data_IF_083921448967
#
_entry.id   IF_083921448967
#
_cell.length_a   1.000
_cell.length_b   1.000
_cell.length_c   1.000
_cell.angle_alpha   90.00
_cell.angle_beta   90.00
_cell.angle_gamma   90.00
#
_symmetry.space_group_name_H-M   'P 1'
#
loop_
_entity.id
_entity.type
_entity.pdbx_description
1 polymer ?
#
# COMPACT_ATOMS: atom_id res chain seq x y z
N UNK A 1 1.01 8.35 -18.37
CA UNK A 1 2.68 8.30 -18.92
C UNK A 1 2.94 6.76 -19.38
N UNK A 2 3.87 6.71 -20.30
CA UNK A 2 3.46 5.13 -20.53
C UNK A 2 5.05 4.33 -19.58
N UNK A 3 4.55 2.99 -19.18
CA UNK A 3 4.99 2.49 -18.14
C UNK A 3 6.39 1.86 -18.72
N UNK A 4 6.93 1.70 -19.52
CA UNK A 4 8.37 1.73 -19.98
C UNK A 4 9.17 2.97 -19.41
N UNK A 5 8.82 3.92 -19.39
CA UNK A 5 9.27 5.30 -18.91
C UNK A 5 9.11 5.36 -17.47
N UNK A 6 7.93 4.85 -17.13
CA UNK A 6 7.83 4.78 -15.48
C UNK A 6 9.09 3.63 -14.65
N UNK A 7 9.53 3.30 -15.76
CA UNK A 7 10.30 1.38 -15.28
C UNK A 7 11.90 2.12 -15.36
N UNK A 8 11.85 2.89 -16.20
CA UNK A 8 13.37 3.57 -16.88
C UNK A 8 12.82 4.82 -15.57
N UNK A 9 12.51 5.35 -15.15
CA UNK A 9 12.98 6.70 -14.07
C UNK A 9 12.77 5.79 -12.58
N UNK A 10 12.00 4.70 -12.61
CA UNK A 10 11.99 3.53 -11.24
C UNK A 10 13.42 3.72 -10.75
N UNK A 11 14.23 3.01 -11.91
CA UNK A 11 15.45 2.65 -12.14
C UNK A 11 16.11 3.46 -11.78
N UNK A 12 16.22 4.38 -12.98
CA UNK A 12 17.77 5.38 -12.73
C UNK A 12 17.85 6.42 -11.89
N UNK A 13 16.14 6.92 -11.32
CA UNK A 13 16.36 7.61 -10.01
C UNK A 13 15.83 6.92 -8.86
N UNK A 14 15.11 5.98 -9.00
CA UNK A 14 14.44 5.22 -7.74
C UNK A 14 15.48 4.90 -7.46
N UNK A 15 16.27 4.13 -7.61
CA UNK A 15 17.72 3.72 -6.70
C UNK A 15 18.44 4.69 -6.20
N UNK A 16 19.42 5.92 -6.64
CA UNK A 16 19.89 6.60 -6.26
C UNK A 16 18.91 7.66 -5.18
N UNK A 17 17.75 7.97 -5.77
CA UNK A 17 16.86 7.99 -4.44
C UNK A 17 16.52 7.60 -2.81
N UNK A 18 16.44 6.46 -3.22
CA UNK A 18 16.28 5.01 -2.19
C UNK A 18 17.48 5.44 -1.06
N UNK A 19 18.61 5.59 -1.90
CA UNK A 19 19.47 4.92 -1.04
C UNK A 19 20.15 6.47 -0.09
N UNK A 20 19.70 7.62 -1.11
CA UNK A 20 20.18 9.10 -0.18
C UNK A 20 19.05 9.11 0.94
N UNK A 21 17.79 8.85 0.81
CA UNK A 21 16.92 9.00 2.02
C UNK A 21 16.86 8.00 2.99
N UNK A 22 17.59 6.62 2.77
CA UNK A 22 17.64 5.42 3.35
C UNK A 22 18.87 6.39 4.74
N UNK A 23 20.01 6.85 3.79
CA UNK A 23 20.94 7.31 4.59
C UNK A 23 20.77 8.48 5.22
N UNK A 24 19.83 9.35 4.84
CA UNK A 24 18.83 11.06 5.57
C UNK A 24 18.03 10.62 6.26
N UNK A 25 17.34 9.27 6.22
CA UNK A 25 16.15 9.02 7.09
C UNK A 25 16.05 9.84 8.11
N UNK A 26 16.94 9.71 9.01
CA UNK A 26 17.32 10.48 10.86
C UNK A 26 16.51 11.73 10.60
N UNK A 27 16.81 12.82 9.21
CA UNK A 27 16.39 13.81 9.01
C UNK A 27 14.87 14.09 8.84
N UNK A 28 14.37 13.05 8.83
CA UNK A 28 12.82 12.99 8.25
C UNK A 28 12.09 12.07 9.39
N UNK A 29 11.38 12.49 10.64
CA UNK A 29 11.35 11.36 12.07
C UNK A 29 10.03 11.36 11.39
N UNK A 30 9.41 9.82 11.49
CA UNK A 30 8.01 9.97 11.38
C UNK A 30 7.50 9.94 13.09
N UNK A 31 5.75 10.60 12.62
CA UNK A 31 5.49 10.53 14.15
C UNK A 31 5.33 9.34 14.68
N UNK A 32 5.44 9.74 16.34
CA UNK A 32 5.03 8.36 17.25
C UNK A 32 3.47 7.96 16.78
N UNK A 33 3.38 6.89 17.38
CA UNK A 33 2.22 5.95 17.37
C UNK A 33 1.53 6.69 18.84
N UNK A 34 0.01 6.76 18.24
CA UNK A 34 -0.64 7.57 19.74
C UNK A 34 -1.14 6.39 20.14
N UNK A 35 -1.40 5.11 19.78
CA UNK A 35 -1.96 3.91 20.62
C UNK A 35 -1.06 2.89 20.30
N UNK A 36 -1.58 1.28 21.20
CA UNK A 36 -0.72 0.37 20.61
C UNK A 36 -0.76 -0.03 19.24
N UNK A 37 -1.97 -0.02 18.92
CA UNK A 37 -2.50 -0.44 17.32
C UNK A 37 -2.73 0.66 16.84
N UNK A 38 -2.42 1.01 15.40
CA UNK A 38 -2.57 1.77 14.50
C UNK A 38 -4.14 1.46 14.09
N UNK A 39 -4.75 2.80 13.99
CA UNK A 39 -6.45 3.03 13.81
C UNK A 39 -6.93 3.81 12.53
N UNK A 40 -5.89 4.53 11.93
CA UNK A 40 -5.72 4.73 10.73
C UNK A 40 -5.16 4.32 9.49
N UNK A 41 -5.42 3.38 8.53
CA UNK A 41 -4.56 2.51 7.93
C UNK A 41 -4.58 3.28 6.24
N UNK A 42 -3.44 3.26 6.25
CA UNK A 42 -3.29 3.52 4.24
C UNK A 42 -2.77 2.47 3.49
N UNK A 43 -3.44 2.01 2.84
CA UNK A 43 -2.98 1.34 1.56
C UNK A 43 -2.51 2.10 0.13
N UNK A 44 -1.51 1.14 -0.23
CA UNK A 44 -0.53 1.86 -1.31
C UNK A 44 -0.63 0.96 -2.50
N UNK A 45 -1.70 1.34 -3.44
CA UNK A 45 -1.29 0.21 -4.76
C UNK A 45 -1.64 1.39 -5.99
N UNK A 46 -0.87 1.52 -6.69
CA UNK A 46 -0.79 3.27 -7.81
C UNK A 46 -1.23 2.31 -8.98
N UNK A 47 -0.62 1.53 -9.20
CA UNK A 47 -0.28 0.62 -10.77
C UNK A 47 -1.24 -0.44 -11.12
N UNK A 48 -2.18 -1.56 -10.80
CA UNK A 48 -2.86 -2.34 -10.96
C UNK A 48 -3.98 -2.47 -10.74
N UNK A 49 -5.09 -2.48 -11.22
CA UNK A 49 -6.30 -2.09 -11.05
C UNK A 49 -6.48 -3.54 -10.38
N UNK A 50 -6.12 -4.79 -11.09
CA UNK A 50 -6.28 -6.19 -10.48
C UNK A 50 -5.91 -6.59 -8.99
N UNK A 51 -5.15 -5.85 -8.44
CA UNK A 51 -4.15 -5.74 -7.00
C UNK A 51 -5.08 -5.05 -6.71
N UNK A 52 -5.69 -3.87 -6.68
CA UNK A 52 -6.45 -3.57 -5.64
C UNK A 52 -7.33 -4.11 -5.27
N UNK A 53 -8.14 -4.43 -6.26
CA UNK A 53 -9.29 -5.49 -6.17
C UNK A 53 -9.15 -6.69 -5.19
N UNK A 54 -7.55 -7.33 -5.26
CA UNK A 54 -7.27 -8.29 -4.74
C UNK A 54 -6.78 -7.94 -3.31
N UNK A 55 -6.82 -6.89 -3.33
CA UNK A 55 -6.56 -6.24 -1.62
C UNK A 55 -8.09 -6.14 -0.70
N UNK A 56 -8.81 -6.22 -1.25
CA UNK A 56 -10.30 -6.26 -0.51
C UNK A 56 -10.49 -7.14 0.58
N UNK A 57 -9.69 -8.49 0.66
CA UNK A 57 -9.96 -9.17 1.85
C UNK A 57 -8.68 -8.51 3.08
N UNK A 58 -7.51 -8.09 2.83
CA UNK A 58 -6.59 -7.61 3.22
C UNK A 58 -7.39 -5.95 3.87
N UNK A 59 -8.14 -5.46 3.16
CA UNK A 59 -8.79 -3.89 3.33
C UNK A 59 -10.39 -4.72 4.69
N UNK A 60 -11.25 -5.83 4.20
CA UNK A 60 -11.95 -6.31 5.18
C UNK A 60 -11.42 -6.42 6.42
N UNK A 61 -10.11 -7.36 6.84
CA UNK A 61 -9.58 -7.62 7.64
C UNK A 61 -8.99 -6.46 8.95
N UNK A 62 -8.28 -5.32 8.00
CA UNK A 62 -8.49 -4.27 9.08
C UNK A 62 -9.69 -3.82 9.62
N UNK A 63 -10.39 -3.71 8.83
CA UNK A 63 -11.96 -2.97 9.18
C UNK A 63 -12.67 -3.98 10.15
N UNK A 64 -12.72 -5.24 9.73
CA UNK A 64 -13.79 -6.07 10.38
C UNK A 64 -12.83 -6.72 11.79
N UNK A 65 -11.23 -7.12 11.87
CA UNK A 65 -10.69 -7.34 12.89
C UNK A 65 -10.17 -6.55 13.72
N UNK A 66 -9.49 -5.61 12.86
CA UNK A 66 -8.89 -4.42 13.91
C UNK A 66 -9.56 -3.03 14.14
N UNK A 67 -10.55 -3.01 13.35
CA UNK A 67 -11.82 -1.70 14.05
C UNK A 67 -11.38 -0.63 12.91
N UNK A 68 -9.70 -0.97 12.07
CA UNK A 68 -8.96 0.25 11.90
C UNK A 68 -10.03 0.91 10.17
N UNK A 69 -10.06 2.93 10.30
CA UNK A 69 -10.32 3.65 9.34
C UNK A 69 -9.37 3.18 8.16
N UNK A 70 -9.84 2.83 7.20
CA UNK A 70 -8.74 2.74 5.89
C UNK A 70 -9.10 4.02 5.16
N UNK A 71 -7.96 4.04 4.40
CA UNK A 71 -7.33 4.97 3.32
C UNK A 71 -6.54 4.42 2.38
N UNK A 72 -6.88 4.75 1.06
CA UNK A 72 -6.17 4.26 -0.12
C UNK A 72 -5.54 5.16 -0.81
N UNK A 73 -4.20 4.56 -1.49
CA UNK A 73 -3.46 5.81 -2.66
C UNK A 73 -3.46 4.82 -4.03
N UNK A 74 -4.53 5.52 -5.24
CA UNK A 74 -3.98 4.77 -6.16
C UNK A 74 -3.78 5.67 -7.30
N UNK A 75 -3.10 5.70 -8.46
CA UNK A 75 -3.28 6.59 -9.88
C UNK A 75 -5.09 6.64 -10.30
N UNK A 76 -5.00 8.14 -10.57
CA UNK A 76 -6.67 8.16 -11.21
C UNK A 76 -7.31 7.76 -11.81
N UNK A 77 -6.70 6.89 -12.93
CA UNK A 77 -7.10 6.25 -13.99
C UNK A 77 -7.04 4.56 -13.62
N UNK A 78 -7.16 4.29 -12.47
CA UNK A 78 -6.71 3.38 -11.62
C UNK A 78 -8.45 3.26 -10.76
N UNK A 79 -9.26 4.34 -10.77
CA UNK A 79 -9.43 4.85 -9.10
C UNK A 79 -11.17 3.84 -9.17
N UNK A 80 -11.50 3.65 -10.79
CA UNK A 80 -12.50 2.70 -10.79
C UNK A 80 -12.60 1.17 -9.89
N UNK A 81 -11.00 0.61 -9.81
CA UNK A 81 -11.18 -1.12 -9.27
C UNK A 81 -11.64 -0.26 -7.63
N UNK A 82 -11.81 0.56 -7.14
CA UNK A 82 -11.92 0.64 -5.48
C UNK A 82 -13.42 1.25 -5.71
N UNK A 83 -13.79 1.95 -6.57
CA UNK A 83 -15.39 2.28 -6.64
C UNK A 83 -16.37 0.87 -6.67
N UNK A 84 -15.49 0.08 -7.60
CA UNK A 84 -16.56 -1.07 -8.01
C UNK A 84 -16.78 -2.38 -6.79
N UNK A 85 -15.70 -2.02 -5.90
CA UNK A 85 -16.02 -2.90 -4.44
C UNK A 85 -16.70 -2.37 -3.52
N UNK A 86 -16.62 -1.06 -3.93
CA UNK A 86 -17.16 0.04 -2.93
C UNK A 86 -16.24 -0.35 -1.27
N UNK A 87 -15.35 -0.47 -1.64
CA UNK A 87 -14.36 -0.93 -0.14
C UNK A 87 -13.96 0.29 0.45
N UNK A 88 -13.66 1.06 0.18
CA UNK A 88 -13.05 2.32 0.91
C UNK A 88 -13.73 3.62 0.69
N UNK A 89 -14.30 4.21 1.61
CA UNK A 89 -15.08 5.44 1.28
C UNK A 89 -14.04 6.65 0.59
N UNK A 90 -15.33 6.89 -0.19
CA UNK A 90 -14.80 7.94 -1.14
C UNK A 90 -14.12 9.24 -0.96
N UNK A 91 -14.40 9.90 0.69
CA UNK A 91 -13.89 10.77 0.96
C UNK A 91 -11.92 10.29 1.73
N UNK A 92 -11.45 9.13 1.70
CA UNK A 92 -10.94 8.29 2.18
C UNK A 92 -9.50 7.85 1.21
N UNK A 93 -9.87 8.37 -0.07
CA UNK A 93 -9.36 7.84 -1.37
C UNK A 93 -8.34 8.92 -1.55
N UNK A 94 -7.31 8.79 -1.82
CA UNK A 94 -6.49 9.49 -2.57
C UNK A 94 -6.02 9.47 -4.11
N UNK A 95 -6.27 10.57 -5.00
CA UNK A 95 -5.89 9.92 -6.17
C UNK A 95 -4.42 10.66 -6.95
N UNK A 96 -3.20 10.26 -7.35
CA UNK A 96 -2.27 10.60 -8.20
C UNK A 96 -2.42 10.85 -9.21
N UNK A 97 -2.13 11.67 -9.73
CA UNK A 97 -2.46 11.61 -11.78
C UNK A 97 -0.77 11.28 -12.07
N UNK A 98 -0.87 10.55 -13.05
CA UNK A 98 0.26 10.02 -13.77
C UNK A 98 0.95 10.73 -15.13
N UNK A 99 0.12 11.92 -15.88
CA UNK A 99 0.15 12.42 -16.71
C UNK A 99 1.46 12.82 -17.24
N UNK A 100 2.59 13.97 -15.67
CA UNK A 100 3.55 13.58 -16.45
C UNK A 100 4.39 13.23 -14.74
N UNK A 101 5.48 13.60 -15.01
CA UNK A 101 6.86 13.95 -13.54
C UNK A 101 5.90 14.50 -12.58
N UNK A 102 5.92 15.95 -13.35
CA UNK A 102 5.68 17.19 -12.74
C UNK A 102 4.44 17.03 -11.95
N UNK A 103 3.16 16.16 -12.16
CA UNK A 103 2.28 16.05 -11.71
C UNK A 103 2.25 14.86 -11.05
N UNK A 104 2.99 13.70 -10.92
CA UNK A 104 3.28 12.70 -9.80
C UNK A 104 4.27 13.59 -8.74
N UNK A 105 5.27 14.56 -8.70
CA UNK A 105 5.86 15.65 -7.78
C UNK A 105 4.67 16.24 -7.03
N UNK A 106 3.76 16.78 -7.75
CA UNK A 106 2.70 17.53 -6.95
C UNK A 106 1.65 16.78 -6.25
N UNK A 107 1.18 15.75 -7.00
CA UNK A 107 0.67 14.72 -6.30
C UNK A 107 1.24 13.96 -5.01
N UNK A 108 2.19 13.85 -4.99
CA UNK A 108 3.26 13.42 -3.68
C UNK A 108 3.31 14.37 -2.61
N UNK A 109 3.49 15.66 -2.99
CA UNK A 109 3.51 16.56 -1.58
C UNK A 109 1.92 16.82 -1.06
N UNK A 110 1.05 17.21 -2.20
CA UNK A 110 0.02 16.75 -1.76
C UNK A 110 -0.85 15.61 -0.75
N UNK A 111 -0.06 14.47 -1.31
CA UNK A 111 -0.78 13.02 -0.66
C UNK A 111 0.02 13.08 1.11
N UNK A 112 1.40 14.05 1.09
CA UNK A 112 1.85 13.66 2.73
C UNK A 112 1.26 15.19 3.06
N UNK A 113 0.77 15.93 2.36
CA UNK A 113 0.21 16.84 3.78
C UNK A 113 -1.60 16.45 3.97
N UNK A 114 -2.10 15.46 2.94
CA UNK A 114 -3.07 15.12 3.60
C UNK A 114 -2.95 13.79 4.59
N UNK A 115 -2.15 12.98 4.52
CA UNK A 115 -1.97 11.62 5.42
C UNK A 115 -1.44 12.24 6.81
N UNK A 116 -0.93 13.90 6.48
CA UNK A 116 -0.81 14.54 7.95
C UNK A 116 -2.18 15.35 8.72
N UNK A 117 -2.82 15.29 7.51
CA UNK A 117 -4.23 15.89 7.89
C UNK A 117 -4.87 14.90 8.72
N UNK A 118 -4.77 13.45 7.99
CA UNK A 118 -5.53 12.60 8.61
C UNK A 118 -5.26 11.82 9.23
N UNK A 119 -3.95 12.24 10.05
CA UNK A 119 -3.53 11.84 10.93
C UNK A 119 -3.02 9.98 10.65
N UNK A 120 -2.61 9.65 9.36
CA UNK A 120 -2.45 8.01 9.17
C UNK A 120 -1.40 7.35 9.78
N UNK A 121 -1.79 6.59 10.94
CA UNK A 121 -1.04 5.58 11.72
C UNK A 121 -0.14 4.75 10.78
N UNK A 122 -0.62 4.14 9.92
CA UNK A 122 -0.17 2.97 9.48
C UNK A 122 -0.03 2.72 7.66
N UNK A 123 1.26 2.97 6.88
CA UNK A 123 1.11 2.76 5.43
C UNK A 123 1.43 1.56 5.04
N UNK A 124 0.60 0.72 4.51
CA UNK A 124 0.77 -1.00 3.71
C UNK A 124 1.17 -0.66 2.74
N UNK A 125 2.22 -1.34 1.49
CA UNK A 125 2.60 -1.22 0.44
C UNK A 125 2.16 -2.40 0.01
N UNK A 126 1.52 -2.51 -0.86
CA UNK A 126 1.14 -3.67 -1.72
C UNK A 126 2.25 -3.71 -2.71
N UNK A 127 2.69 -3.05 -3.51
CA UNK A 127 3.25 -3.31 -4.26
C UNK A 127 4.88 -3.72 -4.11
N UNK A 128 5.12 -5.10 -4.84
CA UNK A 128 6.48 -6.15 -4.84
C UNK A 128 7.83 -5.08 -5.45
N UNK A 129 7.59 -4.89 -6.44
CA UNK A 129 8.70 -4.16 -7.54
C UNK A 129 8.73 -2.68 -7.93
N UNK A 130 7.70 -1.82 -7.10
CA UNK A 130 8.04 -0.49 -7.26
C UNK A 130 8.99 0.50 -5.77
N UNK A 131 9.76 0.93 -6.59
CA UNK A 131 10.30 1.74 -5.76
C UNK A 131 9.97 3.47 -5.27
N UNK A 132 9.30 3.41 -6.26
CA UNK A 132 8.14 4.94 -6.26
C UNK A 132 7.35 4.58 -4.69
N UNK A 133 6.53 3.51 -4.64
CA UNK A 133 5.83 3.45 -3.11
C UNK A 133 6.11 2.86 -2.39
N UNK A 134 7.55 2.39 -2.10
CA UNK A 134 8.15 2.38 -1.37
C UNK A 134 9.17 3.78 -0.56
N UNK A 135 9.20 4.60 -1.67
CA UNK A 135 9.28 6.07 -1.41
C UNK A 135 8.07 7.01 -0.91
N UNK A 136 7.25 6.63 -1.59
CA UNK A 136 5.55 7.35 -1.02
C UNK A 136 5.11 6.73 0.49
N UNK A 137 5.50 5.46 0.79
CA UNK A 137 5.29 4.84 2.23
C UNK A 137 6.57 5.54 3.08
N UNK A 138 7.55 5.85 2.74
CA UNK A 138 8.34 6.93 3.44
C UNK A 138 7.99 8.47 3.53
N UNK A 139 7.08 8.85 2.47
CA UNK A 139 6.90 10.27 2.41
C UNK A 139 5.77 10.28 3.01
N UNK A 140 4.60 9.19 3.81
CA UNK A 140 3.20 9.63 4.41
C UNK A 140 3.69 10.41 5.94
N UNK A 141 5.32 9.67 6.53
CA UNK A 141 5.61 9.94 8.09
C UNK A 141 4.66 9.48 8.61
N UNK A 142 3.93 8.08 8.26
CA UNK A 142 3.37 7.36 9.10
C UNK A 142 4.19 6.79 10.34
N UNK A 143 3.79 6.48 11.34
CA UNK A 143 4.85 5.61 12.76
C UNK A 143 5.22 4.28 11.91
N UNK A 144 4.02 3.53 11.50
CA UNK A 144 4.30 2.36 10.93
C UNK A 144 3.97 2.25 9.52
N UNK A 145 5.07 1.65 9.11
CA UNK A 145 5.54 1.55 7.40
C UNK A 145 5.58 0.15 7.29
N UNK A 146 4.53 -0.49 6.42
CA UNK A 146 4.64 -1.96 6.11
C UNK A 146 4.39 -2.40 4.94
N UNK A 147 5.62 -3.32 4.38
CA UNK A 147 5.61 -3.84 3.28
C UNK A 147 6.43 -5.23 2.54
N UNK A 148 6.57 -5.49 1.67
CA UNK A 148 7.36 -6.45 1.34
C UNK A 148 9.00 -6.27 1.22
N UNK A 149 9.68 -7.36 1.77
CA UNK A 149 10.99 -7.17 1.83
C UNK A 149 11.45 -7.72 1.24
N UNK A 150 12.91 -7.48 0.48
CA UNK A 150 14.01 -8.36 0.01
C UNK A 150 14.66 -9.15 1.05
N UNK A 151 14.74 -10.35 1.60
CA UNK A 151 15.55 -11.40 2.18
C UNK A 151 16.70 -11.80 1.45
N UNK A 152 17.83 -12.01 2.03
CA UNK A 152 18.96 -12.55 1.33
C UNK A 152 19.11 -12.01 -0.38
N UNK A 153 19.09 -10.57 -0.23
CA UNK A 153 19.77 -9.99 -1.01
C UNK A 153 18.76 -10.60 -2.91
N UNK A 154 17.76 -11.10 -2.57
CA UNK A 154 16.79 -10.78 -3.69
C UNK A 154 16.31 -10.61 -4.13
N UNK A 155 15.97 -9.27 -5.25
CA UNK A 155 14.44 -8.91 -6.00
C UNK A 155 14.76 -7.61 -5.64
N UNK A 156 14.56 -6.30 -5.79
CA UNK A 156 14.31 -5.34 -5.98
C UNK A 156 14.81 -4.32 -4.65
N UNK A 157 15.72 -3.48 -4.54
CA UNK A 157 16.62 -2.78 -3.76
C UNK A 157 15.26 -1.88 -3.57
N UNK A 158 14.82 -1.16 -2.60
CA UNK A 158 13.72 -0.40 -2.44
C UNK A 158 14.37 0.50 -1.12
N UNK A 159 15.38 0.88 -0.45
CA UNK A 159 15.57 1.68 0.33
C UNK A 159 15.38 0.74 1.63
N UNK A 160 15.55 1.55 3.28
CA UNK A 160 14.96 0.84 4.35
C UNK A 160 14.36 1.72 4.95
N UNK A 161 13.17 2.03 4.32
CA UNK A 161 12.36 2.31 5.26
C UNK A 161 11.08 1.93 5.77
N UNK A 162 11.23 0.61 5.50
CA UNK A 162 9.79 -0.33 6.34
C UNK A 162 10.45 -0.34 8.06
N UNK A 163 9.32 -0.38 8.67
CA UNK A 163 9.35 -0.91 10.02
C UNK A 163 8.72 -2.16 10.28
N UNK A 164 8.39 -2.33 9.30
CA UNK A 164 7.62 -3.65 9.62
C UNK A 164 7.70 -4.67 8.36
N UNK A 165 8.46 -5.13 8.19
CA UNK A 165 9.22 -6.08 6.57
C UNK A 165 8.69 -7.73 7.20
N UNK A 166 7.61 -7.98 5.46
CA UNK A 166 6.74 -8.74 5.30
C UNK A 166 7.66 -10.11 4.06
N UNK A 167 8.02 -11.28 4.28
CA UNK A 167 8.60 -11.96 3.01
C UNK A 167 7.25 -12.21 2.29
N UNK A 168 7.45 -11.70 0.85
CA UNK A 168 6.86 -12.19 -0.06
C UNK A 168 6.68 -14.06 -0.59
N UNK A 169 5.56 -14.49 -0.31
CA UNK A 169 5.55 -15.99 -0.55
C UNK A 169 4.54 -15.87 -2.34
N UNK A 170 5.65 -16.15 -3.63
CA UNK A 170 4.80 -16.74 -4.66
C UNK A 170 4.82 -17.74 -4.70
N UNK A 171 4.17 -18.94 -3.42
CA UNK A 171 4.04 -19.97 -3.51
C UNK A 171 2.34 -20.11 -3.27
N UNK A 172 1.61 -18.99 -2.90
CA UNK A 172 0.71 -18.78 -2.56
C UNK A 172 -0.30 -17.64 -3.22
N UNK A 173 -1.81 -17.54 -2.73
CA UNK A 173 -2.79 -16.12 -3.37
C UNK A 173 -1.94 -14.92 -3.10
N UNK A 174 -1.76 -14.44 -3.98
CA UNK A 174 -1.92 -13.03 -3.81
C UNK A 174 -2.06 -12.21 -2.64
N UNK A 175 -3.64 -12.59 -2.18
CA UNK A 175 -4.36 -11.87 -1.24
C UNK A 175 -3.95 -12.55 0.07
N UNK A 176 -3.62 -13.34 0.40
CA UNK A 176 -2.54 -14.05 1.45
C UNK A 176 -2.19 -13.08 1.71
N UNK A 177 -1.22 -13.06 1.13
CA UNK A 177 0.11 -12.06 1.07
C UNK A 177 -0.40 -10.51 1.31
N UNK A 178 -1.44 -10.04 1.28
CA UNK A 178 -1.52 -8.53 1.31
C UNK A 178 -2.58 -8.92 2.83
N UNK A 179 -3.29 -10.19 2.82
CA UNK A 179 -3.76 -10.12 4.48
C UNK A 179 -2.44 -10.02 5.56
N UNK A 180 -1.77 -10.70 5.71
CA UNK A 180 0.22 -11.04 5.90
C UNK A 180 0.42 -9.80 6.33
N UNK A 181 0.41 -8.35 5.09
CA UNK A 181 1.11 -7.08 5.75
C UNK A 181 -0.08 -6.57 6.70
N UNK A 182 -1.42 -6.81 6.47
CA UNK A 182 -2.29 -6.29 7.46
C UNK A 182 -1.96 -6.70 9.02
N UNK A 183 -1.94 -8.21 8.65
CA UNK A 183 -1.80 -8.39 10.34
C UNK A 183 0.13 -8.22 10.89
N UNK A 184 0.73 -7.99 10.05
CA UNK A 184 2.23 -7.37 10.31
C UNK A 184 1.85 -5.96 10.98
N UNK A 185 1.22 -5.05 10.34
CA UNK A 185 0.69 -3.80 11.02
C UNK A 185 0.11 -3.82 12.64
N UNK A 186 -0.40 -5.14 12.85
CA UNK A 186 -1.26 -4.97 14.13
C UNK A 186 -0.81 -6.00 14.99
N UNK A 187 0.42 -6.89 14.91
CA UNK A 187 1.34 -7.27 15.68
C UNK A 187 2.29 -6.81 16.67
N UNK A 188 2.17 -7.14 17.92
CA UNK A 188 3.75 -6.50 18.70
C UNK A 188 4.58 -7.60 18.25
N UNK A 189 4.55 -8.41 17.62
CA UNK A 189 5.86 -9.97 17.77
C UNK A 189 6.58 -9.31 16.66
N UNK A 190 8.03 -8.64 17.03
CA UNK A 190 8.79 -8.58 15.80
C UNK A 190 9.49 -9.39 15.15
N UNK A 191 8.86 -10.67 14.50
CA UNK A 191 9.20 -11.92 13.94
C UNK A 191 9.60 -11.28 12.44
N UNK A 192 10.65 -11.59 12.03
CA UNK A 192 11.50 -11.23 10.89
C UNK A 192 11.70 -12.44 10.12
N UNK A 193 11.27 -13.31 8.99
CA UNK A 193 9.97 -12.89 8.33
C UNK A 193 8.90 -12.51 8.63
N UNK A 194 7.63 -12.91 8.80
CA UNK A 194 6.36 -12.30 9.26
C UNK A 194 5.68 -13.26 8.10
N UNK A 195 5.68 -14.53 8.43
CA UNK A 195 5.37 -15.54 7.15
C UNK A 195 4.45 -16.71 7.94
N UNK A 196 3.93 -16.86 9.50
CA UNK A 196 3.91 -17.97 9.98
C UNK A 196 2.25 -18.31 9.88
N UNK A 197 1.44 -17.42 9.56
CA UNK A 197 -0.08 -17.67 9.89
C UNK A 197 -0.52 -18.56 8.72
N UNK A 198 -1.08 -19.75 8.69
CA UNK A 198 -1.59 -19.82 8.32
C UNK A 198 -3.35 -19.26 8.00
N UNK A 199 -3.26 -18.77 6.77
CA UNK A 199 -4.48 -17.97 6.27
C UNK A 199 -5.50 -18.99 5.21
N UNK A 200 -6.84 -18.58 5.47
CA UNK A 200 -7.40 -20.27 4.60
C UNK A 200 -8.19 -19.26 3.28
N UNK A 201 -8.75 -20.17 2.16
CA UNK A 201 -8.78 -19.70 1.38
C UNK A 201 -10.37 -19.01 1.55
N UNK A 202 -11.36 -19.26 2.66
CA UNK A 202 -12.42 -19.00 2.86
C UNK A 202 -12.15 -17.07 3.52
N UNK A 203 -10.47 -16.69 3.71
CA UNK A 203 -10.11 -15.36 4.55
C UNK A 203 -10.13 -14.63 2.99
N UNK A 204 -9.88 -14.77 2.05
CA UNK A 204 -9.29 -14.20 0.66
C UNK A 204 -10.52 -14.17 -0.49
N UNK A 205 -11.63 -14.36 0.36
CA UNK A 205 -13.22 -13.69 -0.65
C UNK A 205 -13.25 -12.41 -0.78
N UNK A 206 -13.69 -11.60 -1.93
CA UNK A 206 -13.39 -10.73 -2.12
C UNK A 206 -15.39 -10.40 -2.21
N UNK A 207 -15.68 -9.22 -1.71
CA UNK A 207 -16.57 -8.87 -1.30
C UNK A 207 -18.10 -9.34 -3.05
N UNK A 208 -19.31 -9.27 -2.65
CA UNK A 208 -19.87 -9.54 -4.13
C UNK A 208 -20.49 -8.17 -4.53
N UNK A 209 -20.46 -7.81 -5.70
CA UNK A 209 -20.16 -6.94 -6.17
C UNK A 209 -22.11 -7.01 -6.68
N UNK A 210 -22.68 -5.54 -6.09
CA UNK A 210 -24.37 -5.72 -6.58
C UNK A 210 -24.11 -5.04 -7.48
N UNK A 211 -24.24 -6.16 -8.85
CA UNK A 211 -24.95 -5.40 -10.09
C UNK A 211 -26.35 -4.79 -10.36
N UNK A 212 -26.58 -3.66 -10.86
CA UNK A 212 -27.52 -2.96 -10.37
C UNK A 212 -29.04 -3.97 -11.51
N UNK A 213 -29.64 -4.19 -11.85
CA UNK A 213 -30.55 -4.64 -12.47
C UNK A 213 -30.23 -4.14 -14.36
N UNK A 214 -29.96 -2.74 -14.05
CA UNK A 214 -30.12 -2.55 -15.36
C UNK A 214 -28.95 -2.59 -16.23
N UNK A 215 -27.74 -3.48 -15.26
CA UNK A 215 -26.59 -3.51 -16.13
C UNK A 215 -26.91 -4.54 -16.17
N UNK A 216 -27.72 -6.00 -15.83
CA UNK A 216 -27.73 -7.31 -16.30
C UNK A 216 -28.59 -7.39 -17.34
N UNK A 217 -29.11 -6.68 -17.81
CA UNK A 217 -30.10 -6.70 -19.56
C UNK A 217 -29.05 -6.44 -20.55
N UNK A 218 -27.84 -5.47 -20.16
CA UNK A 218 -27.04 -5.78 -21.20
C UNK A 218 -26.00 -6.61 -21.50
N UNK A 219 -25.69 -7.69 -20.94
CA UNK A 219 -25.31 -8.84 -20.89
C UNK A 219 -25.89 -9.97 -21.43
#
# INVERSE_FOLDING_TARGET
MKIETMRKIDYGVGIPLSFILTCLKFLFPSRKLQSEKPKRVLFIELSEMGSAILADPAMQRAVNKHKAEIFFVIFKRNKASLNFLNSVPEKNIFTVEDTSLLSILIGTIKLMLWCQKNKIDASIDLELFSRATALLSFITRAPLKVGFHNYHGEGLYRGDFLNRKVQYNAHIHIAKNFIALVDAAFTNEHQVPYLKQTISDEEIQIRKVAIGDATKEKV
#
